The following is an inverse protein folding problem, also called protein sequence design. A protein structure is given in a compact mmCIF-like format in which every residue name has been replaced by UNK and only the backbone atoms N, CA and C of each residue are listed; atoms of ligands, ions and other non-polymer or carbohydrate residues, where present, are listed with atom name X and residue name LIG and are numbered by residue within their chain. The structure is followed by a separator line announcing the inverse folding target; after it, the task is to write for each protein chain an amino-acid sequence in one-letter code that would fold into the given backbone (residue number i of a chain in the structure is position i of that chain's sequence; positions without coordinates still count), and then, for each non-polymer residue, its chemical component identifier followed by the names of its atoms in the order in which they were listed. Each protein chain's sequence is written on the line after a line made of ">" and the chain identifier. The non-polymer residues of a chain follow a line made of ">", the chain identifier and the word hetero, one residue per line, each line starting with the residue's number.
data_IF_646250096802
#
_entry.id   IF_646250096802
#
_cell.length_a   1.000
_cell.length_b   1.000
_cell.length_c   1.000
_cell.angle_alpha   90.00
_cell.angle_beta   90.00
_cell.angle_gamma   90.00
#
_symmetry.space_group_name_H-M   'P 1'
#
loop_
_entity.id
_entity.type
_entity.pdbx_description
1 polymer ?
#
# COMPACT_ATOMS: atom_id res chain seq x y z
N UNK A 1 -20.51 -16.27 11.77
CA UNK A 1 -19.41 -16.33 12.17
C UNK A 1 -18.66 -16.67 11.45
N UNK A 2 -17.11 -15.39 11.34
CA UNK A 2 -16.49 -15.43 9.90
C UNK A 2 -15.42 -16.54 9.82
N UNK A 3 -15.15 -17.02 8.71
CA UNK A 3 -13.72 -17.54 8.57
C UNK A 3 -13.16 -17.59 9.29
N UNK A 4 -12.60 -15.98 10.04
CA UNK A 4 -11.45 -15.98 10.78
C UNK A 4 -11.78 -15.90 12.43
N UNK A 5 -12.93 -15.76 13.03
CA UNK A 5 -13.66 -16.84 14.18
C UNK A 5 -13.35 -18.63 14.63
N UNK A 6 -13.21 -18.84 12.99
CA UNK A 6 -12.87 -20.18 13.26
C UNK A 6 -11.85 -20.54 13.30
N UNK A 7 -10.96 -19.70 12.94
CA UNK A 7 -9.46 -19.81 12.50
C UNK A 7 -8.98 -19.19 14.13
N UNK A 8 -9.84 -18.38 14.85
CA UNK A 8 -9.39 -17.97 15.85
C UNK A 8 -9.58 -19.13 17.22
N UNK A 9 -10.97 -19.65 16.72
CA UNK A 9 -10.99 -20.91 17.83
C UNK A 9 -10.15 -22.17 17.59
N UNK A 10 -9.66 -22.36 16.70
CA UNK A 10 -9.17 -23.34 16.51
C UNK A 10 -7.40 -23.12 16.79
N UNK A 11 -6.98 -21.46 17.10
CA UNK A 11 -5.91 -21.17 17.49
C UNK A 11 -5.95 -21.25 19.05
N UNK A 12 -6.77 -20.77 19.64
CA UNK A 12 -7.25 -20.55 21.13
C UNK A 12 -6.97 -22.05 21.99
N UNK A 13 -6.96 -23.06 20.75
CA UNK A 13 -6.63 -24.65 21.90
C UNK A 13 -4.90 -24.35 21.64
N UNK A 14 -4.25 -23.61 21.58
CA UNK A 14 -2.79 -23.46 21.51
C UNK A 14 -2.40 -22.19 21.19
N UNK A 15 -2.11 -20.86 22.00
CA UNK A 15 -2.32 -19.72 21.98
C UNK A 15 -1.12 -19.37 21.80
N UNK A 16 0.17 -20.11 21.83
CA UNK A 16 1.71 -20.14 21.74
C UNK A 16 2.36 -20.66 20.97
N UNK A 17 1.70 -21.86 19.77
CA UNK A 17 2.37 -22.08 18.85
C UNK A 17 1.87 -21.20 17.88
N UNK A 18 3.25 -21.00 16.57
CA UNK A 18 3.05 -20.33 15.53
C UNK A 18 1.86 -20.56 15.15
N UNK A 19 1.35 -19.63 15.08
CA UNK A 19 -0.10 -19.92 13.62
C UNK A 19 0.58 -19.75 12.38
N UNK A 20 1.10 -20.93 11.69
CA UNK A 20 1.57 -21.15 10.87
C UNK A 20 0.09 -20.38 9.86
N UNK A 21 0.41 -20.68 8.38
CA UNK A 21 -0.47 -20.36 7.48
C UNK A 21 -2.06 -22.03 7.80
N UNK A 22 -3.10 -20.73 7.88
CA UNK A 22 -4.79 -21.76 7.61
C UNK A 22 -5.18 -21.60 6.18
N UNK A 23 -4.71 -22.06 5.18
CA UNK A 23 -5.84 -22.11 4.34
C UNK A 23 -7.15 -22.23 4.94
N UNK A 24 -7.89 -21.30 4.49
CA UNK A 24 -9.21 -21.42 4.73
C UNK A 24 -10.28 -21.20 3.51
N UNK A 25 -10.99 -22.47 3.08
CA UNK A 25 -11.60 -22.42 2.29
C UNK A 25 -12.95 -21.52 2.95
N UNK A 26 -13.27 -20.27 2.52
CA UNK A 26 -14.03 -19.44 3.25
C UNK A 26 -15.96 -20.21 2.42
N UNK A 27 -16.65 -19.80 3.72
CA UNK A 27 -17.53 -20.14 3.48
C UNK A 27 -18.61 -19.37 4.05
N UNK A 28 -19.80 -18.67 3.38
CA UNK A 28 -21.24 -17.88 3.92
C UNK A 28 -21.45 -19.26 4.73
N UNK A 29 -21.89 -18.55 6.30
CA UNK A 29 -22.72 -18.70 6.84
C UNK A 29 -24.21 -18.78 6.29
N UNK A 30 -24.91 -19.47 6.18
CA UNK A 30 -26.21 -19.22 5.87
C UNK A 30 -27.00 -20.56 4.66
N UNK A 31 -28.01 -20.67 4.62
CA UNK A 31 -28.87 -21.55 3.62
C UNK A 31 -29.00 -22.13 2.59
N UNK A 32 -28.02 -21.19 1.35
CA UNK A 32 -27.27 -21.17 0.74
C UNK A 32 -25.65 -20.89 0.78
N UNK A 33 -24.59 -21.84 1.42
CA UNK A 33 -23.37 -21.40 1.56
C UNK A 33 -22.80 -21.30 0.08
N UNK A 34 -22.08 -20.24 -0.36
CA UNK A 34 -21.33 -19.96 -1.24
C UNK A 34 -19.63 -20.21 -0.86
N UNK A 35 -18.90 -21.27 -1.43
CA UNK A 35 -17.78 -21.80 -1.54
C UNK A 35 -16.95 -20.05 -2.15
N UNK A 36 -16.22 -19.54 -0.67
CA UNK A 36 -15.23 -18.67 -1.34
C UNK A 36 -13.62 -19.51 -1.71
N UNK A 37 -13.28 -18.42 -2.78
CA UNK A 37 -11.83 -19.00 -3.06
C UNK A 37 -10.75 -18.55 -2.01
N UNK A 38 -11.01 -17.71 -1.51
CA UNK A 38 -10.22 -16.70 -0.17
C UNK A 38 -9.02 -17.71 0.32
N UNK A 39 -8.36 -17.54 0.67
CA UNK A 39 -6.84 -18.27 1.30
C UNK A 39 -6.37 -16.53 2.71
N UNK A 40 -6.22 -17.05 3.36
CA UNK A 40 -5.93 -16.69 4.71
C UNK A 40 -4.71 -16.79 5.63
N UNK A 41 -3.62 -16.21 5.88
CA UNK A 41 -2.66 -16.35 6.78
C UNK A 41 -2.89 -15.42 8.18
N UNK A 42 -2.57 -16.21 9.19
CA UNK A 42 -2.89 -15.59 10.68
C UNK A 42 -2.00 -15.73 11.29
N UNK A 43 -1.19 -15.11 11.87
CA UNK A 43 0.20 -15.16 12.51
C UNK A 43 -0.24 -14.58 13.82
N UNK A 44 0.54 -14.82 15.41
CA UNK A 44 0.25 -14.55 16.50
C UNK A 44 1.39 -12.96 16.32
N UNK A 45 0.49 -12.13 16.86
CA UNK A 45 1.43 -10.92 17.16
C UNK A 45 1.93 -10.14 18.50
N UNK A 46 2.50 -10.13 18.66
CA UNK A 46 3.48 -10.08 20.04
C UNK A 46 2.82 -8.57 20.59
N UNK A 47 2.85 -8.53 22.29
CA UNK A 47 2.30 -7.74 22.94
C UNK A 47 3.19 -6.25 22.15
N UNK A 48 4.66 -6.13 22.22
CA UNK A 48 5.07 -4.85 21.36
C UNK A 48 5.68 -4.88 19.68
N UNK A 49 5.04 -5.77 19.40
CA UNK A 49 5.41 -5.74 18.20
C UNK A 49 4.88 -4.46 17.15
N UNK A 50 6.17 -3.77 16.45
CA UNK A 50 5.51 -2.55 15.45
C UNK A 50 5.42 -3.52 14.45
N UNK A 51 4.98 -2.88 13.16
CA UNK A 51 4.59 -3.50 12.02
C UNK A 51 4.63 -1.76 10.67
N UNK A 52 5.60 -2.38 9.89
CA UNK A 52 5.69 -0.92 8.60
C UNK A 52 5.44 -1.19 7.70
N UNK A 53 5.05 -0.95 6.64
CA UNK A 53 5.11 -1.11 5.29
C UNK A 53 3.92 -0.87 4.32
N UNK A 54 3.40 -1.06 3.45
CA UNK A 54 2.18 -1.33 2.33
C UNK A 54 2.03 -0.29 1.93
N UNK A 55 3.17 0.38 1.62
CA UNK A 55 3.59 1.72 0.56
C UNK A 55 2.71 2.38 1.12
N UNK A 56 1.36 3.29 0.25
CA UNK A 56 0.88 4.49 0.24
C UNK A 56 -0.49 4.36 1.32
N UNK A 57 -0.42 4.24 2.59
CA UNK A 57 -1.62 3.90 3.53
C UNK A 57 -1.45 5.43 4.90
N UNK A 58 -2.50 5.34 4.90
CA UNK A 58 -2.52 6.81 6.01
C UNK A 58 -2.47 6.14 7.31
N UNK A 59 -2.44 6.82 8.19
CA UNK A 59 -2.27 6.89 9.95
C UNK A 59 -0.84 6.54 10.14
N UNK A 60 -0.61 6.55 11.27
CA UNK A 60 0.55 6.37 12.37
C UNK A 60 1.78 5.28 11.37
N UNK A 61 3.26 5.53 11.14
CA UNK A 61 4.04 5.56 10.81
C UNK A 61 4.21 3.26 11.17
N UNK A 62 4.07 2.96 12.80
CA UNK A 62 3.51 1.50 12.93
C UNK A 62 2.09 1.39 12.95
N UNK A 63 1.83 0.59 11.87
CA UNK A 63 0.42 0.27 11.25
C UNK A 63 -0.36 -0.62 12.36
N UNK A 64 0.15 -1.28 13.61
CA UNK A 64 -0.31 -2.20 14.83
C UNK A 64 -1.90 -1.26 14.85
N UNK A 65 -2.97 -2.02 15.06
CA UNK A 65 -3.73 -1.65 14.91
C UNK A 65 -5.00 -1.40 14.15
N UNK A 66 -4.42 -1.47 13.23
CA UNK A 66 -4.74 -0.61 11.02
C UNK A 66 -5.42 -2.09 10.81
N UNK A 67 -5.92 -1.86 9.95
CA UNK A 67 -6.99 -3.09 8.72
C UNK A 67 -6.82 -1.81 7.76
N UNK A 68 -6.28 -2.83 6.74
CA UNK A 68 -5.71 -1.94 5.11
C UNK A 68 -6.37 -2.62 3.99
N UNK A 69 -6.32 -2.12 3.02
CA UNK A 69 -7.01 -2.68 1.79
C UNK A 69 -5.99 -2.78 0.93
N UNK A 70 -5.53 -3.55 -0.04
CA UNK A 70 -4.27 -3.51 -1.29
C UNK A 70 -5.76 -3.49 -2.06
N UNK A 71 -5.75 -2.69 -2.93
CA UNK A 71 -6.56 -1.95 -4.00
C UNK A 71 -6.83 -1.12 -4.55
N UNK A 72 -6.45 -0.38 -5.15
CA UNK A 72 -5.56 0.59 -5.86
C UNK A 72 -7.02 1.58 -5.51
N UNK A 73 -7.23 2.77 -4.72
CA UNK A 73 -8.43 3.47 -4.99
C UNK A 73 -8.04 4.97 -5.34
N UNK A 74 -8.87 5.64 -6.12
CA UNK A 74 -8.65 7.22 -6.34
C UNK A 74 -9.67 7.82 -5.47
N UNK A 75 -8.88 8.31 -4.55
CA UNK A 75 -9.93 9.04 -3.56
C UNK A 75 -9.58 10.42 -3.75
N UNK A 76 -10.10 11.44 -3.85
CA UNK A 76 -9.66 13.05 -4.14
C UNK A 76 -10.01 13.53 -2.67
N UNK A 77 -10.33 12.93 -2.10
CA UNK A 77 -11.40 13.95 -0.97
C UNK A 77 -10.13 13.78 0.33
N UNK A 78 -9.97 14.55 1.34
CA UNK A 78 -9.12 14.61 2.28
C UNK A 78 -8.50 13.56 3.12
N UNK A 79 -7.82 12.87 3.28
CA UNK A 79 -7.57 11.30 3.47
C UNK A 79 -7.16 11.65 5.38
N UNK A 80 -8.20 10.62 5.73
CA UNK A 80 -8.14 10.61 6.73
C UNK A 80 -7.53 9.15 7.67
N UNK A 81 -7.25 9.05 8.82
CA UNK A 81 -6.68 7.14 9.27
C UNK A 81 -7.46 6.57 8.81
N UNK A 82 -9.00 6.40 8.66
CA UNK A 82 -9.78 5.27 9.07
C UNK A 82 -9.85 4.76 7.22
N UNK A 83 -9.50 5.67 6.14
CA UNK A 83 -9.24 5.03 4.77
C UNK A 83 -8.36 3.53 5.04
N UNK A 84 -8.88 2.85 4.19
CA UNK A 84 -8.35 1.35 4.17
C UNK A 84 -7.65 1.44 2.84
N UNK A 85 -7.77 2.04 2.09
CA UNK A 85 -7.19 1.88 0.59
C UNK A 85 -6.74 2.97 0.11
N UNK A 86 -5.52 3.52 -0.72
CA UNK A 86 -5.21 4.42 -1.48
C UNK A 86 -4.98 4.54 -3.11
N UNK A 87 -3.96 4.88 -3.46
CA UNK A 87 -3.61 4.89 -5.09
C UNK A 87 -2.34 4.09 -4.83
N UNK A 88 -1.15 3.13 -4.00
CA UNK A 88 -0.57 2.48 -4.00
C UNK A 88 -0.73 1.57 -3.24
N UNK A 89 -0.78 0.11 -3.85
CA UNK A 89 -0.52 -1.02 -3.09
C UNK A 89 0.84 -1.56 -3.23
N UNK A 90 1.69 -1.87 -2.22
CA UNK A 90 2.66 -2.68 -1.83
C UNK A 90 2.93 -3.91 -0.91
N UNK A 91 2.41 -5.18 -1.50
CA UNK A 91 1.82 -6.32 0.00
C UNK A 91 3.49 -6.36 0.15
N UNK A 92 3.96 -5.82 0.88
CA UNK A 92 5.16 -5.96 1.63
C UNK A 92 4.98 -5.29 3.01
N UNK A 93 5.07 -6.09 4.64
CA UNK A 93 5.35 -5.52 5.52
C UNK A 93 6.37 -6.09 6.27
N UNK A 94 6.88 -5.53 7.75
CA UNK A 94 7.84 -5.93 8.18
C UNK A 94 7.20 -5.57 9.80
N UNK A 95 7.35 -7.32 10.27
CA UNK A 95 7.38 -7.22 11.92
C UNK A 95 8.70 -6.96 12.55
N UNK A 96 8.76 -5.85 13.72
CA UNK A 96 10.08 -5.92 14.30
C UNK A 96 9.63 -6.15 15.96
N UNK A 97 10.01 -7.08 16.19
CA UNK A 97 9.83 -7.80 18.20
C UNK A 97 11.02 -6.93 18.94
N UNK A 98 10.39 -7.41 20.13
CA UNK A 98 12.05 -7.26 20.46
C UNK A 98 13.41 -8.02 20.22
N UNK A 99 12.76 -9.73 20.25
CA UNK A 99 13.96 -10.52 19.59
C UNK A 99 14.05 -10.94 18.36
N UNK A 100 13.48 -10.03 17.77
CA UNK A 100 13.16 -10.56 16.23
C UNK A 100 12.79 -9.49 14.99
N UNK A 101 12.99 -9.76 13.41
CA UNK A 101 12.76 -8.66 13.20
C UNK A 101 12.57 -9.70 11.65
N UNK A 102 11.30 -9.35 10.73
CA UNK A 102 11.28 -10.28 9.74
C UNK A 102 10.11 -9.45 8.80
N UNK A 103 10.33 -9.57 7.62
CA UNK A 103 9.39 -9.02 6.59
C UNK A 103 8.54 -10.20 5.89
N UNK A 104 7.14 -9.78 5.27
CA UNK A 104 6.04 -10.74 4.61
C UNK A 104 6.44 -9.78 3.17
N UNK A 105 6.25 -10.90 2.32
CA UNK A 105 6.04 -10.06 0.78
C UNK A 105 4.67 -10.87 0.44
N UNK A 106 3.72 -10.72 0.46
CA UNK A 106 2.22 -11.62 -0.31
C UNK A 106 2.16 -11.40 -2.20
N UNK A 107 2.44 -12.37 -2.60
CA UNK A 107 2.95 -13.07 -4.07
C UNK A 107 1.22 -12.57 -4.57
N UNK A 108 0.83 -11.84 -4.24
CA UNK A 108 -0.46 -12.17 -4.81
C UNK A 108 -1.29 -10.73 -5.90
N UNK A 109 -1.90 -10.60 -6.57
CA UNK A 109 -2.48 -9.52 -7.16
C UNK A 109 -3.98 -9.31 -7.60
N UNK A 110 -4.51 -10.18 -6.29
CA UNK A 110 -6.15 -10.25 -5.94
C UNK A 110 -6.16 -9.08 -4.89
N UNK A 111 -7.35 -9.25 -4.03
CA UNK A 111 -7.71 -7.54 -3.17
C UNK A 111 -7.57 -8.29 -2.41
N UNK A 112 -6.75 -7.56 -1.10
CA UNK A 112 -6.03 -8.55 -0.64
C UNK A 112 -5.90 -7.53 0.64
N UNK A 113 -6.68 -7.99 2.06
CA UNK A 113 -6.68 -7.41 3.65
C UNK A 113 -5.74 -7.62 4.08
N UNK A 114 -4.97 -6.76 4.65
CA UNK A 114 -4.15 -6.71 6.11
C UNK A 114 -4.38 -6.17 7.42
N UNK A 115 -4.97 -7.34 7.88
CA UNK A 115 -5.22 -7.04 9.52
C UNK A 115 -3.95 -6.72 10.65
N UNK A 116 -4.11 -5.77 11.06
CA UNK A 116 -2.38 -5.56 12.05
C UNK A 116 -2.86 -5.47 13.50
N UNK A 117 -3.63 -6.43 14.11
CA UNK A 117 -4.50 -6.44 15.52
C UNK A 117 -5.73 -5.22 15.39
N UNK A 118 -6.12 -4.77 14.27
CA UNK A 118 -7.62 -3.72 14.43
C UNK A 118 -8.63 -4.90 14.81
N UNK A 119 -8.78 -5.88 14.51
CA UNK A 119 -10.07 -6.99 14.68
C UNK A 119 -9.72 -7.54 16.01
N UNK A 120 -8.74 -8.27 16.54
CA UNK A 120 -8.09 -8.89 17.63
C UNK A 120 -6.09 -8.16 17.82
N UNK A 121 -6.25 -8.06 19.33
CA UNK A 121 -4.88 -7.89 19.38
C UNK A 121 -3.34 -8.64 19.47
N UNK A 122 -4.42 -9.81 18.98
CA UNK A 122 -3.34 -11.01 19.83
C UNK A 122 -3.09 -11.63 18.61
N UNK A 123 -3.54 -11.21 17.17
CA UNK A 123 -3.05 -12.16 16.06
C UNK A 123 -2.97 -10.34 14.84
N UNK A 124 -2.28 -10.97 13.95
CA UNK A 124 -2.54 -10.00 12.11
C UNK A 124 -2.92 -11.43 11.69
N UNK A 125 -3.48 -10.90 10.65
CA UNK A 125 -3.93 -11.55 9.23
C UNK A 125 -3.66 -11.20 7.79
N UNK A 126 -3.48 -11.71 7.11
CA UNK A 126 -3.35 -11.24 5.53
C UNK A 126 -4.35 -12.27 5.01
N UNK A 127 -5.30 -11.52 3.92
CA UNK A 127 -6.68 -12.52 3.63
C UNK A 127 -6.26 -12.37 1.83
N UNK A 128 -6.35 -12.94 1.19
CA UNK A 128 -6.21 -12.79 -0.26
C UNK A 128 -7.80 -13.01 -0.38
N UNK A 129 -8.36 -12.28 -1.73
CA UNK A 129 -10.13 -12.46 -2.03
C UNK A 129 -9.77 -13.83 -2.74
N UNK A 130 -8.73 -14.17 -3.54
CA UNK A 130 -8.65 -15.07 -4.32
C UNK A 130 -7.54 -15.34 -4.73
N UNK A 131 -6.84 -16.91 -5.21
CA UNK A 131 -5.46 -16.88 -6.27
C UNK A 131 -5.09 -17.86 -4.90
N UNK A 132 -3.60 -17.78 -5.41
CA UNK A 132 -3.21 -19.22 -4.57
C UNK A 132 -2.05 -18.21 -3.38
N UNK A 133 -1.97 -19.12 -2.27
CA UNK A 133 -1.03 -18.64 -0.98
C UNK A 133 -0.02 -18.72 -1.49
N UNK A 134 0.84 -17.29 -2.07
CA UNK A 134 2.54 -17.51 -2.33
C UNK A 134 3.01 -16.13 -1.35
N UNK A 135 4.05 -16.36 -0.87
CA UNK A 135 4.52 -15.28 -0.11
C UNK A 135 5.96 -15.66 0.54
N UNK A 136 6.79 -14.72 0.21
CA UNK A 136 8.23 -14.58 0.80
C UNK A 136 8.22 -14.16 2.33
N UNK A 137 8.71 -14.97 3.02
CA UNK A 137 9.60 -15.00 4.72
C UNK A 137 10.87 -14.06 4.48
N UNK A 138 10.85 -13.43 5.02
CA UNK A 138 12.51 -12.62 4.99
C UNK A 138 12.73 -12.41 6.23
N UNK A 139 13.44 -12.95 6.97
CA UNK A 139 14.09 -13.31 8.68
C UNK A 139 15.35 -12.15 8.26
N UNK A 140 15.61 -11.46 9.36
CA UNK A 140 16.63 -10.10 9.43
C UNK A 140 16.78 -10.45 10.68
N UNK A 141 17.89 -9.67 10.98
CA UNK A 141 18.77 -8.92 12.67
C UNK A 141 18.10 -7.77 12.77
N UNK A 142 17.67 -6.95 11.68
CA UNK A 142 16.77 -5.59 11.96
C UNK A 142 16.30 -5.17 10.52
N UNK A 143 15.69 -4.25 10.47
CA UNK A 143 14.62 -3.64 9.01
C UNK A 143 15.43 -3.51 7.96
N UNK A 144 17.10 -3.13 8.05
CA UNK A 144 17.86 -3.20 7.00
C UNK A 144 18.35 -4.27 5.82
N UNK A 145 18.47 -5.26 6.70
CA UNK A 145 18.68 -6.61 5.84
C UNK A 145 17.42 -6.70 5.83
N UNK A 146 16.20 -6.85 6.11
CA UNK A 146 14.79 -7.32 6.00
C UNK A 146 14.62 -6.53 4.14
N UNK A 147 14.71 -5.19 4.38
CA UNK A 147 14.89 -4.70 3.27
C UNK A 147 15.88 -4.76 2.22
N UNK A 148 16.90 -5.29 2.84
CA UNK A 148 17.80 -5.51 1.67
C UNK A 148 17.26 -7.07 1.19
N UNK A 149 17.09 -7.77 1.42
CA UNK A 149 16.03 -9.66 1.26
C UNK A 149 15.49 -9.32 0.75
N UNK A 150 14.43 -7.79 0.58
CA UNK A 150 13.42 -7.44 -0.50
C UNK A 150 13.73 -6.98 -1.60
N UNK A 151 14.77 -6.12 -1.83
CA UNK A 151 14.96 -5.75 -2.94
C UNK A 151 15.88 -6.61 -3.76
N UNK A 152 16.74 -7.19 -2.85
CA UNK A 152 17.26 -8.36 -3.65
C UNK A 152 16.51 -9.21 -4.98
N UNK A 153 15.05 -9.71 -4.42
CA UNK A 153 14.02 -9.98 -5.14
C UNK A 153 13.57 -9.30 -5.81
N UNK A 154 12.97 -7.99 -5.48
CA UNK A 154 12.39 -7.07 -6.07
C UNK A 154 12.94 -5.79 -6.93
N UNK A 155 14.39 -5.97 -6.97
CA UNK A 155 15.11 -4.80 -7.45
C UNK A 155 15.36 -3.36 -6.82
N UNK A 156 16.33 -2.84 -6.76
CA UNK A 156 16.11 -1.38 -6.34
C UNK A 156 16.26 -0.16 -7.27
N UNK A 157 15.47 0.66 -6.78
CA UNK A 157 15.22 2.23 -7.63
C UNK A 157 16.99 2.27 -7.65
N UNK A 158 17.03 3.12 -9.26
CA UNK A 158 18.36 3.35 -9.44
C UNK A 158 18.17 4.83 -9.33
N UNK A 159 19.47 5.13 -9.16
CA UNK A 159 19.66 6.63 -8.92
C UNK A 159 19.55 8.06 -9.37
N UNK A 160 18.25 8.69 -9.47
CA UNK A 160 17.79 9.53 -10.86
C UNK A 160 18.42 10.85 -10.53
N UNK A 161 18.57 11.77 -11.33
CA UNK A 161 19.20 13.42 -11.40
C UNK A 161 18.32 13.85 -10.15
N UNK A 162 18.72 14.84 -9.83
CA UNK A 162 18.99 15.42 -8.59
C UNK A 162 17.73 16.54 -8.54
N UNK A 163 17.21 17.06 -9.54
CA UNK A 163 15.94 17.79 -9.61
C UNK A 163 14.45 16.80 -9.05
N UNK A 164 14.73 15.45 -9.48
CA UNK A 164 13.29 14.18 -9.31
C UNK A 164 13.23 14.23 -7.47
N UNK A 165 14.38 14.91 -6.41
CA UNK A 165 13.93 14.46 -5.17
C UNK A 165 13.91 16.38 -4.43
N UNK A 166 13.74 17.26 -5.60
CA UNK A 166 13.77 18.65 -5.53
C UNK A 166 11.64 18.21 -5.44
N UNK A 167 11.42 20.18 -5.24
CA UNK A 167 9.92 20.14 -4.92
C UNK A 167 8.88 20.31 -6.28
N UNK A 168 7.78 19.43 -6.24
CA UNK A 168 7.31 19.01 -7.16
C UNK A 168 6.26 19.92 -6.81
N UNK A 169 5.07 20.54 -7.74
CA UNK A 169 4.11 20.75 -7.75
C UNK A 169 3.04 20.27 -9.03
N UNK A 170 1.78 19.78 -8.55
CA UNK A 170 0.64 18.92 -9.13
C UNK A 170 -0.54 20.09 -8.65
N UNK A 171 -1.73 20.18 -9.66
CA UNK A 171 -3.09 20.21 -9.68
C UNK A 171 -3.42 19.99 -10.96
N UNK A 172 -5.37 19.40 -10.42
CA UNK A 172 -5.47 19.56 -11.61
C UNK A 172 -6.53 20.90 -11.87
N UNK A 173 -6.37 21.12 -13.25
CA UNK A 173 -6.89 22.55 -13.68
C UNK A 173 -5.89 23.80 -13.97
N UNK A 174 -4.56 22.70 -14.42
CA UNK A 174 -3.41 23.80 -15.26
C UNK A 174 -4.23 23.70 -17.06
N UNK A 175 -5.32 24.74 -17.41
CA UNK A 175 -5.62 24.71 -18.60
C UNK A 175 -5.57 24.85 -19.87
N UNK A 176 -3.85 25.88 -19.38
CA UNK A 176 -3.62 26.74 -20.57
C UNK A 176 -1.81 26.34 -20.52
N UNK A 177 -1.14 27.07 -21.87
CA UNK A 177 0.29 27.03 -21.15
C UNK A 177 0.69 27.99 -20.76
N UNK A 178 -0.30 29.46 -20.89
CA UNK A 178 0.22 30.59 -19.81
C UNK A 178 -0.16 30.31 -18.39
N UNK A 179 -0.91 29.69 -17.92
CA UNK A 179 -1.01 29.39 -16.80
C UNK A 179 -0.18 28.75 -16.21
N UNK A 180 0.58 27.79 -16.51
CA UNK A 180 1.11 26.80 -16.18
C UNK A 180 3.11 27.81 -16.36
N UNK A 181 2.91 28.70 -17.20
CA UNK A 181 4.28 29.88 -17.20
C UNK A 181 3.82 30.84 -16.31
N UNK A 182 2.71 31.09 -15.67
CA UNK A 182 2.51 32.16 -14.49
C UNK A 182 3.28 31.66 -12.92
N UNK A 183 2.62 30.18 -13.43
CA UNK A 183 2.70 29.52 -11.69
C UNK A 183 4.06 29.48 -11.71
N UNK A 184 4.96 28.92 -12.54
CA UNK A 184 6.55 28.41 -12.74
C UNK A 184 7.18 30.15 -12.14
N UNK A 185 6.18 31.19 -13.21
CA UNK A 185 7.18 32.42 -12.67
C UNK A 185 6.61 32.82 -11.10
N UNK A 186 5.45 32.85 -10.78
CA UNK A 186 5.23 32.87 -9.25
C UNK A 186 6.19 32.12 -8.47
N UNK A 187 6.23 31.10 -8.23
CA UNK A 187 7.41 30.40 -7.66
C UNK A 187 8.76 30.90 -7.73
N UNK A 188 9.14 31.75 -8.64
CA UNK A 188 10.68 32.11 -8.78
C UNK A 188 10.34 33.58 -8.57
N UNK A 189 8.94 33.93 -8.17
CA UNK A 189 9.03 35.30 -7.77
C UNK A 189 9.36 35.87 -6.22
N UNK A 190 8.56 34.52 -5.61
CA UNK A 190 8.33 34.42 -4.56
C UNK A 190 9.68 33.81 -3.69
N UNK A 191 10.15 33.40 -4.48
CA UNK A 191 11.26 32.88 -3.68
C UNK A 191 11.23 31.31 -3.27
N UNK A 192 9.87 30.63 -3.68
CA UNK A 192 9.90 29.06 -3.36
C UNK A 192 10.22 28.47 -4.22
N UNK A 193 11.12 27.16 -3.69
CA UNK A 193 11.61 25.99 -4.54
C UNK A 193 10.43 25.31 -5.13
N UNK A 194 10.84 25.23 -6.75
CA UNK A 194 10.12 24.64 -7.60
C UNK A 194 10.81 23.64 -8.38
N UNK A 195 11.09 22.26 -8.73
CA UNK A 195 11.83 21.72 -9.67
C UNK A 195 10.77 21.05 -10.74
N UNK A 196 9.82 20.51 -10.39
CA UNK A 196 8.60 20.48 -11.48
C UNK A 196 7.58 20.50 -11.43
N UNK A 197 6.60 20.79 -12.50
CA UNK A 197 5.58 21.02 -12.28
C UNK A 197 4.51 19.95 -13.34
N UNK A 198 3.59 19.13 -12.54
CA UNK A 198 2.95 18.36 -13.47
C UNK A 198 1.54 19.02 -13.73
N UNK A 199 1.36 18.64 -15.37
CA UNK A 199 0.21 19.73 -15.83
C UNK A 199 -1.06 18.48 -15.38
N UNK A 200 -1.11 17.70 -15.36
CA UNK A 200 -2.22 16.20 -14.56
C UNK A 200 -3.05 15.99 -16.36
N UNK A 201 -3.81 15.79 -16.49
CA UNK A 201 -4.63 15.25 -17.98
C UNK A 201 -5.30 16.63 -18.83
N UNK A 202 -5.69 18.27 -18.42
CA UNK A 202 -6.26 19.17 -19.34
C UNK A 202 -5.31 19.34 -20.24
N UNK A 203 -4.08 19.55 -20.31
CA UNK A 203 -3.16 19.86 -21.64
C UNK A 203 -3.58 18.99 -22.98
N UNK A 204 -4.13 17.29 -22.35
CA UNK A 204 -4.75 16.41 -23.54
C UNK A 204 -5.65 16.86 -24.74
N UNK A 205 -5.16 16.34 -26.14
CA UNK A 205 -6.25 16.97 -27.09
C UNK A 205 -7.61 16.01 -26.89
N UNK A 206 -8.49 16.03 -26.18
CA UNK A 206 -9.58 15.43 -25.75
C UNK A 206 -9.29 14.33 -24.87
N UNK A 207 -8.23 14.46 -23.68
CA UNK A 207 -7.78 13.11 -23.12
C UNK A 207 -6.92 12.14 -22.93
N UNK A 208 -6.77 12.47 -25.33
CA UNK A 208 -5.83 11.62 -25.35
C UNK A 208 -4.75 11.11 -25.04
N UNK A 209 -3.67 10.36 -24.35
CA UNK A 209 -2.47 10.09 -23.98
C UNK A 209 -1.45 10.20 -24.82
N UNK A 210 -0.66 11.19 -24.79
CA UNK A 210 0.39 11.67 -25.75
C UNK A 210 0.32 12.25 -26.57
N UNK A 211 -0.48 12.66 -26.57
CA UNK A 211 -0.77 14.52 -27.08
C UNK A 211 -1.36 15.95 -26.48
N UNK A 212 -0.66 16.87 -27.34
CA UNK A 212 -1.51 18.26 -26.86
C UNK A 212 -2.59 18.79 -27.49
N UNK A 213 -3.10 19.72 -26.47
CA UNK A 213 -4.27 20.51 -27.54
C UNK A 213 -3.36 21.32 -27.82
N UNK A 214 -3.17 22.13 -29.56
CA UNK A 214 -2.41 22.94 -29.85
C UNK A 214 -2.87 24.32 -29.83
N UNK A 215 -4.51 24.73 -29.45
CA UNK A 215 -4.74 25.37 -29.22
C UNK A 215 -4.55 26.42 -27.60
N UNK A 216 -4.19 25.28 -26.63
CA UNK A 216 -4.39 25.43 -25.28
C UNK A 216 -2.52 25.38 -24.95
N UNK A 217 -1.67 24.86 -25.60
CA UNK A 217 -0.20 24.68 -25.65
C UNK A 217 0.03 24.78 -26.88
N UNK A 218 0.55 26.12 -27.62
CA UNK A 218 0.54 26.07 -28.81
C UNK A 218 2.61 25.57 -29.21
N UNK A 219 2.97 26.18 -28.28
CA UNK A 219 4.63 25.84 -27.96
C UNK A 219 5.15 24.95 -27.15
N UNK A 220 4.60 23.84 -27.53
CA UNK A 220 5.02 22.46 -27.17
C UNK A 220 6.45 22.18 -27.84
N UNK A 221 7.08 22.09 -27.52
CA UNK A 221 8.53 21.60 -28.08
C UNK A 221 9.49 20.03 -27.66
#
# INVERSE_FOLDING_TARGET
>A
LSDYEKARKKSEKNPYEDLAIAELEGHTVGKDEEKTDSVTIIKKLGKDDAIYGLGDKPGCLNKRGYSYVNWNTDDPAPHVDSFKSLYKSIPFFIVLGDEYCYGIFADNTYKTTFDFGYENTDYYFVEHEKGELDYYFMPGNDMAEVVGLYTSLTGTTPLYQRWIYGSHQSRWGYYTQDEVLDIADKFRELDIPCDVIHMDIDYMNGYRVFTFDDKKFPDVK
#
